data_IF_254871417114
#
_entry.id   IF_254871417114
#
_cell.length_a   1.000
_cell.length_b   1.000
_cell.length_c   1.000
_cell.angle_alpha   90.00
_cell.angle_beta   90.00
_cell.angle_gamma   90.00
#
_symmetry.space_group_name_H-M   'P 1'
#
loop_
_entity.id
_entity.type
_entity.pdbx_description
1 polymer ?
#
# COMPACT_ATOMS: atom_id res chain seq x y z
N UNK A 1 -2.99 5.34 -23.97
CA UNK A 1 -3.60 4.98 -22.80
C UNK A 1 -2.95 3.82 -22.10
N UNK A 2 -2.55 3.70 -20.67
CA UNK A 2 -1.83 2.44 -20.07
C UNK A 2 -3.51 1.31 -20.30
N UNK A 3 -3.28 0.34 -20.37
CA UNK A 3 -4.42 -0.69 -20.12
C UNK A 3 -4.24 -1.25 -18.77
N UNK A 4 -3.82 -0.76 -17.97
CA UNK A 4 -3.22 -1.09 -16.70
C UNK A 4 -4.64 -0.66 -15.34
N UNK A 5 -4.78 -2.10 -14.79
CA UNK A 5 -6.32 -2.08 -14.23
C UNK A 5 -6.13 -1.08 -12.92
N UNK A 6 -4.78 -0.46 -12.64
CA UNK A 6 -4.68 0.07 -10.83
C UNK A 6 -3.08 0.58 -11.34
N UNK A 7 -3.32 1.85 -10.99
CA UNK A 7 -1.79 2.59 -10.36
C UNK A 7 -1.39 2.33 -9.28
N UNK A 8 -0.19 2.15 -8.76
CA UNK A 8 0.40 1.96 -7.70
C UNK A 8 1.73 3.23 -7.57
N UNK A 9 1.39 3.53 -5.89
CA UNK A 9 2.38 4.55 -5.91
C UNK A 9 2.91 4.06 -4.51
N UNK A 10 4.16 3.66 -4.25
CA UNK A 10 4.77 3.03 -2.84
C UNK A 10 6.48 3.46 -2.63
N UNK A 11 7.38 2.90 -1.82
CA UNK A 11 8.35 2.75 -1.78
C UNK A 11 8.78 1.13 -2.47
N UNK A 12 9.91 0.87 -3.16
CA UNK A 12 10.32 -0.43 -3.95
C UNK A 12 11.65 -0.40 -2.95
N UNK A 13 12.09 -2.01 -2.99
CA UNK A 13 11.03 -3.13 -3.08
C UNK A 13 10.08 -3.05 -1.62
N UNK A 14 8.20 -3.32 -1.85
CA UNK A 14 7.63 -3.63 -1.16
C UNK A 14 6.80 -4.70 -1.15
N UNK A 15 6.98 -5.76 -0.07
CA UNK A 15 6.14 -7.04 -0.08
C UNK A 15 4.74 -6.64 -0.11
N UNK A 16 4.34 -5.61 0.15
CA UNK A 16 2.91 -5.08 0.37
C UNK A 16 2.33 -5.17 -0.72
N UNK A 17 3.68 -4.51 -1.65
CA UNK A 17 3.24 -4.56 -3.43
C UNK A 17 3.18 -6.18 -4.21
N UNK A 18 3.80 -6.33 -4.26
CA UNK A 18 4.17 -7.84 -4.32
C UNK A 18 2.98 -8.69 -4.81
N UNK A 19 2.31 -8.80 -3.17
CA UNK A 19 1.01 -10.15 -3.43
C UNK A 19 0.07 -8.82 -4.69
N UNK A 20 -0.03 -8.09 -4.24
CA UNK A 20 -0.86 -6.97 -5.93
C UNK A 20 -0.61 -7.24 -7.25
N UNK A 21 0.98 -7.55 -7.36
CA UNK A 21 1.65 -7.64 -8.65
C UNK A 21 1.35 -9.20 -8.85
N UNK A 22 1.31 -10.13 -8.28
CA UNK A 22 1.76 -11.76 -8.24
C UNK A 22 0.21 -11.82 -8.70
N UNK A 23 -1.06 -11.18 -7.72
CA UNK A 23 -2.61 -11.22 -8.45
C UNK A 23 -2.74 -10.95 -9.91
N UNK A 24 -1.95 -9.83 -10.10
CA UNK A 24 -2.08 -9.18 -11.39
C UNK A 24 -1.90 -10.12 -12.53
N UNK A 25 -0.20 -10.60 -12.33
CA UNK A 25 0.58 -11.81 -13.20
C UNK A 25 -0.32 -13.10 -13.56
N UNK A 26 -0.98 -13.37 -12.15
CA UNK A 26 -1.78 -14.64 -12.43
C UNK A 26 -3.26 -14.73 -13.71
N UNK A 27 -3.35 -13.14 -13.40
CA UNK A 27 -4.75 -12.87 -14.09
C UNK A 27 -4.85 -12.49 -15.45
N UNK A 28 -3.20 -12.09 -15.95
CA UNK A 28 -3.07 -11.61 -16.78
C UNK A 28 -3.26 -10.08 -16.84
N UNK A 29 -3.42 -9.23 -15.90
CA UNK A 29 -3.58 -8.16 -15.88
C UNK A 29 -2.22 -7.28 -15.95
N UNK A 30 -2.31 -5.65 -16.37
CA UNK A 30 -1.19 -4.69 -16.25
C UNK A 30 -1.27 -3.92 -14.73
N UNK A 31 -0.62 -3.72 -13.80
CA UNK A 31 -0.41 -2.90 -12.96
C UNK A 31 0.52 -1.73 -13.04
N UNK A 32 0.44 -0.75 -12.94
CA UNK A 32 1.00 0.60 -13.05
C UNK A 32 2.06 0.40 -12.16
N UNK A 33 3.17 0.11 -11.79
CA UNK A 33 3.87 0.85 -10.36
C UNK A 33 4.99 2.17 -10.16
N UNK A 34 4.78 3.28 -9.56
CA UNK A 34 5.80 4.40 -9.89
C UNK A 34 6.00 4.41 -7.96
N UNK A 35 7.36 4.58 -8.02
CA UNK A 35 8.08 5.00 -6.85
C UNK A 35 9.59 4.75 -6.23
N UNK A 36 10.18 5.16 -5.36
CA UNK A 36 11.82 4.56 -5.36
C UNK A 36 11.78 3.97 -3.85
N UNK A 37 13.16 3.90 -3.91
CA UNK A 37 13.79 3.15 -2.42
C UNK A 37 12.97 4.10 -1.13
N UNK A 38 12.66 3.59 -0.25
CA UNK A 38 12.26 4.28 0.98
C UNK A 38 12.82 5.50 1.51
N UNK A 39 14.12 5.31 1.22
CA UNK A 39 14.94 6.87 1.51
C UNK A 39 14.84 8.07 0.94
N UNK A 40 14.21 7.59 -0.34
CA UNK A 40 14.31 8.74 -1.65
C UNK A 40 12.69 9.35 -1.84
N UNK A 41 11.69 9.00 -0.95
CA UNK A 41 10.06 9.39 -1.33
C UNK A 41 9.68 10.75 0.00
N UNK A 42 10.80 10.68 0.17
CA UNK A 42 10.63 12.47 0.93
C UNK A 42 10.74 13.46 0.06
N UNK A 43 12.17 13.05 -1.14
CA UNK A 43 11.95 14.11 -2.52
C UNK A 43 11.01 14.01 -3.33
N UNK A 44 9.62 13.12 -3.56
CA UNK A 44 8.83 13.27 -4.02
C UNK A 44 7.38 13.63 -3.68
N UNK A 45 6.86 14.35 -4.69
CA UNK A 45 5.42 15.01 -4.75
C UNK A 45 4.99 13.22 -4.81
N UNK A 46 3.42 12.98 -3.54
CA UNK A 46 2.83 12.35 -3.58
C UNK A 46 1.66 12.38 -3.98
N UNK A 47 1.42 11.86 -5.03
CA UNK A 47 0.02 12.46 -6.02
C UNK A 47 -0.23 11.23 -6.74
N UNK A 48 -1.63 11.05 -7.58
CA UNK A 48 -2.01 10.31 -8.49
C UNK A 48 -0.57 10.20 -9.55
N UNK A 49 -0.10 11.36 -10.04
CA UNK A 49 0.78 11.32 -10.88
C UNK A 49 2.28 11.74 -10.10
N UNK A 50 2.41 11.07 -9.34
CA UNK A 50 3.58 11.18 -7.97
C UNK A 50 4.91 10.91 -9.34
N UNK A 51 5.75 11.98 -8.62
CA UNK A 51 7.50 12.65 -9.50
C UNK A 51 8.63 12.76 -8.22
N UNK A 52 8.84 12.64 -8.63
CA UNK A 52 10.43 14.08 -7.85
C UNK A 52 10.02 15.78 -7.82
N UNK A 53 10.25 15.82 -6.96
CA UNK A 53 10.48 17.09 -6.87
C UNK A 53 11.37 17.92 -7.24
N UNK A 54 11.67 19.07 -7.94
CA UNK A 54 12.69 20.05 -8.33
C UNK A 54 13.48 20.75 -6.87
N UNK A 55 14.01 21.16 -6.73
CA UNK A 55 15.05 21.71 -5.65
C UNK A 55 14.13 23.36 -5.13
N UNK A 56 13.59 23.54 -6.06
CA UNK A 56 12.68 24.95 -6.05
C UNK A 56 11.49 24.62 -4.96
N UNK A 57 10.81 23.25 -4.97
CA UNK A 57 10.05 22.42 -4.40
C UNK A 57 10.69 22.37 -3.01
N UNK A 58 11.26 21.99 -2.84
CA UNK A 58 11.87 21.36 -1.50
C UNK A 58 11.98 22.16 -0.14
N UNK A 59 11.03 23.10 -0.21
CA UNK A 59 10.90 24.15 0.93
C UNK A 59 10.31 23.93 2.20
N UNK A 60 10.25 24.70 2.77
CA UNK A 60 9.21 24.65 4.27
C UNK A 60 7.77 25.25 3.90
N UNK A 61 7.71 26.34 3.28
CA UNK A 61 6.70 26.38 2.94
C UNK A 61 5.87 26.01 1.65
N UNK A 62 5.92 25.04 1.32
CA UNK A 62 5.56 24.25 0.07
C UNK A 62 4.00 23.81 0.83
N UNK A 63 2.88 24.30 0.37
CA UNK A 63 1.53 24.16 0.21
C UNK A 63 1.40 22.38 0.64
N UNK A 64 2.06 21.94 0.10
CA UNK A 64 2.25 19.98 -0.27
C UNK A 64 3.06 19.38 1.31
N UNK A 65 4.06 20.47 1.94
CA UNK A 65 4.69 19.78 3.08
C UNK A 65 3.69 19.23 4.17
N UNK A 66 3.75 18.33 4.52
CA UNK A 66 3.51 17.64 5.40
C UNK A 66 4.15 17.08 6.63
N UNK A 67 3.87 16.92 7.91
CA UNK A 67 4.90 16.14 8.87
C UNK A 67 4.68 14.54 8.94
N UNK A 68 5.61 13.98 8.59
CA UNK A 68 5.15 12.66 8.73
C UNK A 68 4.71 12.02 9.95
N UNK A 69 3.96 10.96 9.90
CA UNK A 69 3.57 10.40 11.16
C UNK A 69 3.31 9.09 11.25
N UNK A 70 4.08 8.49 10.14
CA UNK A 70 4.17 6.62 10.43
C UNK A 70 5.33 6.35 9.24
N UNK A 71 6.24 5.73 9.84
CA UNK A 71 7.96 5.25 8.99
C UNK A 71 8.25 5.71 8.26
N UNK A 72 7.77 7.15 8.33
CA UNK A 72 8.98 7.62 7.54
C UNK A 72 9.43 8.91 8.34
N UNK A 73 10.48 9.38 8.37
CA UNK A 73 11.10 11.11 9.31
C UNK A 73 10.74 12.09 8.73
N UNK A 74 10.73 13.21 9.07
CA UNK A 74 11.13 14.26 8.67
C UNK A 74 9.46 15.35 7.81
N UNK A 75 9.60 16.20 6.49
CA UNK A 75 8.36 16.64 6.21
C UNK A 75 8.50 15.61 4.32
N UNK A 76 7.29 15.38 4.27
CA UNK A 76 7.18 14.49 2.88
C UNK A 76 5.83 15.47 2.36
N UNK A 77 5.94 15.61 1.25
CA UNK A 77 5.17 16.63 -0.06
C UNK A 77 3.85 15.99 -0.49
N UNK A 78 2.80 16.02 -0.36
CA UNK A 78 1.63 15.12 -0.39
C UNK A 78 0.47 16.77 -0.86
N UNK A 79 0.00 16.42 -1.98
CA UNK A 79 -1.11 16.60 -2.55
C UNK A 79 -2.42 16.53 -1.72
N UNK A 80 -3.46 17.73 -1.43
CA UNK A 80 -4.40 17.32 -1.45
C UNK A 80 -5.46 16.59 -2.09
N UNK A 81 -5.23 15.96 -3.29
CA UNK A 81 -5.36 15.70 -3.93
C UNK A 81 -5.19 13.85 -3.54
N UNK A 82 -4.07 13.86 -3.37
CA UNK A 82 -3.81 12.83 -2.70
C UNK A 82 -4.62 12.63 -1.49
N UNK A 83 -4.73 13.30 -0.63
CA UNK A 83 -4.90 13.09 0.80
C UNK A 83 -6.62 13.02 0.51
N UNK A 84 -7.23 13.48 -0.12
CA UNK A 84 -8.58 13.14 -0.66
C UNK A 84 -8.80 11.30 -0.67
N UNK A 85 -8.04 11.06 -1.13
CA UNK A 85 -7.95 9.94 -2.13
C UNK A 85 -7.11 8.71 -0.96
N UNK A 86 -6.61 9.37 -0.68
CA UNK A 86 -5.39 8.74 0.27
C UNK A 86 -5.46 9.00 2.10
N UNK A 87 -6.54 8.44 2.65
CA UNK A 87 -7.04 9.68 3.92
C UNK A 87 -5.66 9.53 5.28
N UNK A 88 -5.00 8.25 5.19
CA UNK A 88 -4.29 8.16 5.82
C UNK A 88 -2.83 8.46 5.66
N UNK A 89 -2.51 8.90 4.30
CA UNK A 89 -1.39 9.65 3.42
C UNK A 89 -0.05 8.37 3.96
N UNK A 90 -0.28 7.24 3.50
CA UNK A 90 0.62 6.61 3.56
C UNK A 90 0.47 5.38 2.35
N UNK A 91 1.54 4.78 2.26
CA UNK A 91 1.77 3.99 1.52
C UNK A 91 2.00 2.38 1.31
N UNK A 92 1.81 1.22 0.76
CA UNK A 92 1.05 1.67 -0.72
C UNK A 92 0.10 2.42 -0.60
N UNK A 93 -0.17 3.28 -1.60
CA UNK A 93 -1.01 4.02 -2.09
C UNK A 93 -1.64 3.41 -3.80
N UNK A 94 -2.91 3.03 -3.91
CA UNK A 94 -3.42 2.81 -5.01
C UNK A 94 -4.78 3.89 -6.09
N UNK A 95 -4.83 3.80 -7.13
CA UNK A 95 -5.65 4.51 -7.68
C UNK A 95 -6.07 3.72 -8.80
N UNK A 96 -7.33 4.04 -9.23
CA UNK A 96 -8.32 4.02 -10.62
C UNK A 96 -7.30 4.11 -11.33
N UNK A 97 -7.32 3.89 -12.67
CA UNK A 97 -6.71 4.46 -13.98
C UNK A 97 -7.04 5.98 -14.32
N UNK A 98 -8.26 6.24 -13.80
CA UNK A 98 -8.66 7.41 -13.99
C UNK A 98 -8.18 8.29 -12.94
N UNK A 99 -7.45 8.09 -11.55
CA UNK A 99 -7.36 8.69 -10.49
C UNK A 99 -7.92 9.03 -9.87
N UNK A 100 -9.45 9.21 -9.74
CA UNK A 100 -10.32 9.37 -9.09
C UNK A 100 -10.72 8.57 -7.64
N UNK A 101 -10.81 7.41 -8.08
CA UNK A 101 -10.74 6.73 -6.59
C UNK A 101 -9.36 5.94 -6.25
N UNK A 102 -9.23 6.31 -5.05
CA UNK A 102 -7.76 6.05 -4.24
C UNK A 102 -8.27 4.49 -3.60
N UNK A 103 -7.66 3.30 -3.24
CA UNK A 103 -7.71 2.35 -2.44
C UNK A 103 -5.94 2.23 -1.72
N UNK A 104 -6.51 2.23 -0.34
CA UNK A 104 -5.71 2.10 0.15
C UNK A 104 -6.24 0.93 1.22
N UNK A 105 -5.06 0.67 2.11
CA UNK A 105 -4.74 -0.93 2.83
C UNK A 105 -4.33 -2.11 1.47
N UNK A 106 -3.22 -2.37 1.82
CA UNK A 106 -2.75 -3.48 1.09
C UNK A 106 -3.30 -4.84 0.71
N UNK A 107 -4.35 -5.30 1.40
CA UNK A 107 -4.98 -5.83 1.33
C UNK A 107 -6.28 -6.04 0.40
N UNK A 108 -6.61 -4.36 0.71
CA UNK A 108 -8.23 -4.00 -0.73
C UNK A 108 -6.84 -3.79 -1.24
N UNK A 109 -6.03 -3.43 -1.88
CA UNK A 109 -5.57 -3.07 -3.29
C UNK A 109 -4.95 -4.55 -4.02
N UNK A 110 -4.95 -5.63 -2.98
CA UNK A 110 -5.09 -7.19 -3.62
C UNK A 110 -6.67 -7.00 -4.08
N UNK A 111 -7.31 -6.89 -3.27
CA UNK A 111 -8.75 -7.29 -3.60
C UNK A 111 -9.05 -6.43 -4.84
N UNK A 112 -8.56 -5.39 -4.43
CA UNK A 112 -9.20 -4.32 -6.15
C UNK A 112 -8.50 -4.76 -7.47
N UNK A 113 -7.47 -5.26 -7.54
CA UNK A 113 -6.59 -6.44 -8.60
C UNK A 113 -7.48 -7.52 -8.76
N UNK A 114 -7.86 -8.34 -7.89
CA UNK A 114 -8.21 -9.78 -7.96
C UNK A 114 -10.01 -9.28 -8.49
N UNK A 115 -10.54 -8.33 -7.93
CA UNK A 115 -11.87 -8.09 -8.80
C UNK A 115 -11.67 -7.76 -9.91
N UNK A 116 -11.09 -7.32 -10.24
CA UNK A 116 -10.62 -6.93 -11.90
C UNK A 116 -10.12 -8.11 -12.67
N UNK A 117 -10.31 -9.15 -12.30
CA UNK A 117 -9.89 -10.47 -12.98
C UNK A 117 -11.00 -10.88 -13.42
N UNK A 118 -11.14 -11.40 -14.35
CA UNK A 118 -12.38 -12.89 -14.94
C UNK A 118 -13.30 -13.69 -13.68
N UNK A 119 -14.23 -13.46 -13.42
CA UNK A 119 -14.83 -14.87 -12.37
C UNK A 119 -14.36 -16.11 -12.49
N UNK A 120 -14.25 -16.69 -13.49
CA UNK A 120 -13.32 -18.12 -13.66
C UNK A 120 -12.51 -18.24 -13.47
N UNK A 121 -11.39 -17.57 -13.08
CA UNK A 121 -10.01 -17.74 -12.69
C UNK A 121 -10.35 -17.77 -10.72
N UNK A 122 -11.80 -17.30 -10.63
CA UNK A 122 -11.37 -17.90 -9.03
C UNK A 122 -11.13 -17.26 -8.16
N UNK A 123 -9.86 -16.05 -8.40
CA UNK A 123 -8.71 -15.86 -7.69
C UNK A 123 -9.59 -14.76 -6.20
N UNK A 124 -10.72 -14.47 -6.68
CA UNK A 124 -11.18 -13.95 -5.41
C UNK A 124 -12.62 -14.49 -5.04
N UNK A 125 -13.07 -15.83 -5.78
CA UNK A 125 -13.92 -16.29 -5.21
C UNK A 125 -15.50 -16.69 -6.33
N UNK A 126 -16.21 -17.13 -6.37
CA UNK A 126 -16.83 -17.51 -7.54
C UNK A 126 -18.61 -17.44 -7.02
N UNK A 127 -18.41 -17.09 -5.93
CA UNK A 127 -19.89 -16.75 -4.86
C UNK A 127 -19.00 -15.72 -3.92
N UNK A 128 -20.40 -15.26 -3.28
CA UNK A 128 -20.56 -14.25 -2.49
C UNK A 128 -19.69 -14.79 -1.15
N UNK A 129 -20.04 -15.93 -0.17
CA UNK A 129 -19.83 -16.81 0.28
C UNK A 129 -17.83 -16.93 0.19
N UNK A 130 -17.72 -17.58 -1.01
CA UNK A 130 -16.48 -17.45 -1.33
C UNK A 130 -15.37 -16.72 -1.14
N UNK A 131 -15.72 -15.33 -1.75
CA UNK A 131 -15.37 -13.81 -1.16
C UNK A 131 -15.29 -13.32 -0.03
N UNK A 132 -16.60 -13.91 0.67
CA UNK A 132 -16.05 -13.86 2.23
C UNK A 132 -14.95 -14.50 2.86
N UNK A 133 -14.81 -15.80 2.39
CA UNK A 133 -13.77 -16.93 2.91
C UNK A 133 -12.46 -16.24 3.44
N UNK A 134 -12.32 -15.83 1.34
CA UNK A 134 -10.94 -15.03 1.31
C UNK A 134 -10.86 -13.86 2.47
N UNK A 135 -12.23 -13.03 2.26
CA UNK A 135 -11.56 -11.85 3.13
C UNK A 135 -11.56 -12.42 4.46
N UNK A 136 -11.78 -13.33 5.12
CA UNK A 136 -11.69 -13.35 6.38
C UNK A 136 -10.10 -13.78 6.63
N UNK A 137 -8.99 -14.58 5.66
CA UNK A 137 -8.47 -14.64 5.52
C UNK A 137 -7.10 -13.56 5.33
N UNK A 138 -8.08 -12.48 4.62
CA UNK A 138 -6.93 -11.40 4.30
C UNK A 138 -7.24 -10.36 5.51
N UNK A 139 -8.19 -10.23 6.50
CA UNK A 139 -8.62 -9.53 7.48
C UNK A 139 -7.30 -10.20 8.39
N UNK A 140 -7.52 -11.21 9.12
CA UNK A 140 -6.66 -11.91 9.69
C UNK A 140 -5.24 -11.97 9.74
N UNK A 141 -4.32 -11.81 8.03
CA UNK A 141 -3.18 -11.38 8.04
C UNK A 141 -2.99 -10.24 8.05
N UNK A 142 -4.04 -8.94 8.61
CA UNK A 142 -3.82 -7.56 9.17
C UNK A 142 -2.75 -7.74 10.11
N UNK A 143 -3.65 -8.13 11.04
CA UNK A 143 -3.54 -8.43 12.66
C UNK A 143 -2.43 -9.13 12.77
N UNK A 144 -1.91 -10.29 11.95
CA UNK A 144 -0.54 -11.04 11.68
C UNK A 144 0.57 -9.98 11.03
N UNK A 145 0.28 -9.55 10.20
CA UNK A 145 1.35 -8.42 9.65
C UNK A 145 1.64 -7.62 10.66
N UNK A 146 0.57 -6.91 11.37
CA UNK A 146 1.25 -5.67 12.25
C UNK A 146 1.41 -6.35 13.65
N UNK A 147 1.16 -7.44 14.29
CA UNK A 147 2.63 -8.27 15.46
C UNK A 147 3.54 -8.31 15.14
N UNK A 148 3.95 -9.13 13.70
CA UNK A 148 5.17 -9.21 12.85
C UNK A 148 5.93 -7.75 13.04
N UNK A 149 5.49 -7.22 12.23
CA UNK A 149 6.21 -5.52 11.70
C UNK A 149 6.29 -4.94 13.38
N UNK A 150 5.45 -4.84 14.41
CA UNK A 150 6.15 -4.51 16.02
C UNK A 150 6.96 -5.38 16.37
N UNK A 151 6.80 -6.52 16.40
CA UNK A 151 7.86 -7.59 16.81
C UNK A 151 9.35 -7.44 16.24
N UNK A 152 9.77 -7.35 14.82
CA UNK A 152 10.77 -7.07 14.08
C UNK A 152 10.88 -5.80 14.39
N UNK A 153 10.74 -4.37 14.33
CA UNK A 153 11.03 -3.18 14.73
C UNK A 153 11.64 -3.33 16.18
N UNK A 154 11.21 -4.17 16.93
CA UNK A 154 11.92 -4.36 18.20
C UNK A 154 12.84 -5.14 18.57
N UNK A 155 13.25 -5.20 17.63
CA UNK A 155 14.08 -6.73 17.44
C UNK A 155 15.98 -6.34 18.24
N UNK A 156 15.78 -5.50 18.27
CA UNK A 156 17.11 -4.94 19.32
C UNK A 156 16.85 -4.85 20.86
N UNK A 157 15.58 -4.65 21.35
CA UNK A 157 15.04 -4.49 22.62
C UNK A 157 13.87 -6.10 22.72
N UNK A 158 13.61 -7.02 22.47
CA UNK A 158 12.42 -7.80 22.63
C UNK A 158 12.34 -8.54 24.23
N UNK A 159 11.23 -7.80 24.36
CA UNK A 159 10.43 -8.60 25.70
C UNK A 159 9.44 -9.58 26.00
N UNK A 160 9.51 -10.35 27.02
CA UNK A 160 8.94 -10.98 26.77
C UNK A 160 7.58 -11.11 26.29
N UNK A 161 6.71 -10.00 26.52
CA UNK A 161 5.33 -9.17 25.99
C UNK A 161 5.57 -9.21 24.82
N UNK A 162 6.72 -8.41 23.86
CA UNK A 162 6.31 -8.63 22.10
C UNK A 162 6.42 -10.32 21.78
N UNK A 163 7.46 -11.04 22.18
CA UNK A 163 7.51 -12.66 22.30
C UNK A 163 5.94 -12.92 22.48
N UNK A 164 5.37 -12.97 23.32
CA UNK A 164 4.15 -13.38 23.59
C UNK A 164 3.26 -12.81 22.15
N UNK A 165 2.99 -11.93 22.23
CA UNK A 165 2.01 -11.07 21.13
C UNK A 165 2.50 -11.51 19.98
N UNK A 166 3.90 -12.15 19.38
CA UNK A 166 4.33 -12.54 18.10
C UNK A 166 3.77 -13.97 18.13
N UNK A 167 4.01 -14.61 18.96
CA UNK A 167 3.70 -16.08 19.29
C UNK A 167 2.12 -16.00 19.01
N UNK A 168 0.90 -15.34 20.10
CA UNK A 168 -0.51 -15.46 19.58
C UNK A 168 -0.97 -14.93 18.43
N UNK A 169 -0.13 -14.24 17.82
CA UNK A 169 -0.54 -13.88 16.14
C UNK A 169 -0.32 -14.77 15.27
N UNK A 170 0.25 -16.30 15.71
CA UNK A 170 0.38 -17.36 14.51
C UNK A 170 -0.47 -18.44 15.20
N UNK A 171 -0.88 -18.42 16.03
CA UNK A 171 -1.69 -19.64 16.86
C UNK A 171 -3.46 -19.16 16.08
#
# INVERSE_FOLDING_TARGET
>A
MSDSVLRLFSYLPNPRVWKALIAADYLGLSVEVIGDKPKNLGNWLWDFDARVLNDEEKIPDNPNARSSRRGFSGTLYKTDAFMRTQPYGTVPAAFSPDGKIGVFESNSILRAVARSGAVEHGLYGRSPMEASRIDSFLDATLVFGREAQVYLLGISEITAELHQRMAGALE
#
